data_IF_989949172260
#
_entry.id   IF_989949172260
#
_cell.length_a   1.000
_cell.length_b   1.000
_cell.length_c   1.000
_cell.angle_alpha   90.00
_cell.angle_beta   90.00
_cell.angle_gamma   90.00
#
_symmetry.space_group_name_H-M   'P 1'
#
loop_
_entity.id
_entity.type
_entity.pdbx_description
1 polymer ?
#
# COMPACT_ATOMS: atom_id res chain seq x y z
N UNK A 1 -14.26 16.25 9.02
CA UNK A 1 -13.23 16.02 8.56
C UNK A 1 -12.62 14.97 8.19
N UNK A 2 -11.88 14.65 9.55
CA UNK A 2 -10.85 13.45 9.31
C UNK A 2 -11.93 12.22 9.37
N UNK A 3 -13.04 11.89 9.63
CA UNK A 3 -14.14 10.92 9.31
C UNK A 3 -13.87 10.58 7.46
N UNK A 4 -13.94 11.87 7.10
CA UNK A 4 -14.16 11.26 5.46
C UNK A 4 -12.87 11.02 4.89
N UNK A 5 -11.84 11.21 5.49
CA UNK A 5 -10.28 11.15 5.11
C UNK A 5 -10.00 9.66 5.34
N UNK A 6 -11.06 8.88 5.90
CA UNK A 6 -10.62 7.70 6.49
C UNK A 6 -9.26 6.68 6.66
N UNK A 7 -9.03 7.78 8.30
CA UNK A 7 -7.96 7.47 8.68
C UNK A 7 -7.27 5.78 8.56
N UNK A 8 -8.25 4.95 9.17
CA UNK A 8 -8.62 3.33 8.92
C UNK A 8 -7.62 2.71 7.57
N UNK A 9 -8.17 3.81 6.72
CA UNK A 9 -7.87 3.18 5.35
C UNK A 9 -5.98 3.80 5.35
N UNK A 10 -5.39 4.35 6.06
CA UNK A 10 -4.22 5.06 5.55
C UNK A 10 -2.67 3.93 6.23
N UNK A 11 -3.70 2.72 6.82
CA UNK A 11 -2.79 1.54 6.63
C UNK A 11 -1.90 1.24 5.63
N UNK A 12 -2.99 1.48 4.52
CA UNK A 12 -2.43 1.03 3.25
C UNK A 12 -1.18 2.19 2.65
N UNK A 13 -1.11 2.76 3.60
CA UNK A 13 -0.09 3.48 3.08
C UNK A 13 1.29 3.02 3.72
N UNK A 14 1.33 2.14 5.18
CA UNK A 14 2.94 1.54 5.29
C UNK A 14 3.52 0.98 4.61
N UNK A 15 3.02 0.76 3.62
CA UNK A 15 3.47 0.23 2.18
C UNK A 15 4.90 1.28 1.72
N UNK A 16 5.02 2.17 1.90
CA UNK A 16 6.21 3.19 1.63
C UNK A 16 7.02 3.04 2.55
N UNK A 17 6.83 2.47 3.59
CA UNK A 17 8.15 1.91 4.57
C UNK A 17 8.71 0.91 3.95
N UNK A 18 8.32 -0.03 3.40
CA UNK A 18 8.67 -1.11 2.35
C UNK A 18 10.26 -1.11 1.88
N UNK A 19 10.21 0.03 1.05
CA UNK A 19 11.76 0.97 0.70
C UNK A 19 12.86 1.09 1.70
N UNK A 20 12.62 2.03 2.88
CA UNK A 20 13.16 1.96 3.81
C UNK A 20 13.78 0.45 4.49
N UNK A 21 12.87 -0.37 4.62
CA UNK A 21 12.97 -1.63 5.69
C UNK A 21 13.37 -2.16 4.87
N UNK A 22 13.52 -3.06 3.47
CA UNK A 22 13.99 -3.58 2.48
C UNK A 22 15.79 -3.39 2.31
N UNK A 23 15.97 -2.27 2.19
CA UNK A 23 16.89 -1.82 1.87
C UNK A 23 17.92 -1.44 2.96
N UNK A 24 17.30 -1.84 4.55
CA UNK A 24 18.22 -2.14 5.75
C UNK A 24 18.45 -0.78 6.12
N UNK A 25 17.98 0.06 5.94
CA UNK A 25 17.77 1.50 6.28
C UNK A 25 17.05 1.93 7.29
N UNK A 26 16.26 1.23 8.08
CA UNK A 26 14.86 1.56 8.87
C UNK A 26 15.68 2.24 10.00
N UNK A 27 16.97 2.75 11.04
CA UNK A 27 18.07 2.77 11.48
C UNK A 27 18.32 4.15 11.42
N UNK A 28 18.45 4.27 9.85
CA UNK A 28 19.01 5.71 9.17
C UNK A 28 17.98 6.83 9.68
N UNK A 29 18.36 7.38 10.36
CA UNK A 29 17.29 8.92 10.96
C UNK A 29 16.99 9.89 9.44
N UNK A 30 17.73 9.93 8.58
CA UNK A 30 17.56 11.01 7.32
C UNK A 30 16.61 10.26 6.64
N UNK A 31 16.89 8.59 6.06
CA UNK A 31 15.79 7.88 5.67
C UNK A 31 14.63 7.48 5.96
N UNK A 32 14.43 7.34 7.94
CA UNK A 32 13.22 7.09 8.18
C UNK A 32 12.57 8.79 8.58
N UNK A 33 13.03 9.66 8.69
CA UNK A 33 12.17 11.04 8.61
C UNK A 33 11.51 11.07 7.08
N UNK A 34 12.23 10.86 6.08
CA UNK A 34 12.19 11.13 4.91
C UNK A 34 11.08 9.91 4.48
N UNK A 35 10.92 8.59 5.10
CA UNK A 35 9.82 7.60 4.78
C UNK A 35 8.42 8.68 5.59
N UNK A 36 8.97 9.06 6.78
CA UNK A 36 7.85 10.05 7.84
C UNK A 36 6.96 10.44 7.32
N UNK A 37 7.51 11.70 6.43
CA UNK A 37 7.32 12.76 5.39
C UNK A 37 6.53 12.19 4.37
N UNK A 38 7.12 11.45 2.94
CA UNK A 38 6.38 10.76 2.26
C UNK A 38 4.89 10.10 2.92
N UNK A 39 5.15 9.35 3.68
CA UNK A 39 4.00 8.72 4.52
C UNK A 39 2.75 9.63 4.69
N UNK A 40 3.09 10.88 5.34
CA UNK A 40 1.95 11.81 6.06
C UNK A 40 1.43 12.43 4.62
N UNK A 41 2.37 13.01 3.28
CA UNK A 41 1.87 12.85 2.08
C UNK A 41 1.10 12.20 1.62
N UNK A 42 1.26 10.88 1.23
CA UNK A 42 0.17 10.32 0.54
C UNK A 42 -1.00 9.55 2.07
N UNK A 43 -0.82 10.16 3.03
CA UNK A 43 -1.94 9.96 3.55
C UNK A 43 -3.43 11.34 3.08
N UNK A 44 -2.47 12.02 2.81
CA UNK A 44 -3.72 13.69 2.60
C UNK A 44 -3.89 13.04 1.47
N UNK A 45 -3.06 12.71 0.64
CA UNK A 45 -3.50 12.57 -0.80
C UNK A 45 -4.23 11.94 -1.33
N UNK A 46 -4.43 10.45 -0.30
CA UNK A 46 -5.36 9.71 -0.11
C UNK A 46 -6.30 10.29 0.72
N UNK A 47 -6.55 10.50 1.25
CA UNK A 47 -7.89 11.22 2.13
C UNK A 47 -8.18 12.25 1.25
N UNK A 48 -7.72 12.99 0.31
CA UNK A 48 -8.19 14.08 -0.11
C UNK A 48 -9.27 12.95 -1.44
N UNK A 49 -8.42 12.24 -2.12
CA UNK A 49 -9.44 11.01 -3.07
C UNK A 49 -10.33 10.43 -2.43
N UNK A 50 -10.60 9.71 -1.25
CA UNK A 50 -11.88 9.71 -0.74
C UNK A 50 -12.73 10.29 -0.34
N UNK A 51 -12.47 11.92 0.25
CA UNK A 51 -13.19 13.04 0.01
C UNK A 51 -14.24 13.08 -1.41
N UNK A 52 -13.11 12.95 -2.60
CA UNK A 52 -13.47 13.20 -4.45
C UNK A 52 -14.47 11.94 -4.36
N UNK A 53 -13.88 10.64 -4.26
CA UNK A 53 -15.25 9.72 -4.52
C UNK A 53 -16.36 9.59 -3.79
N UNK A 54 -16.41 10.02 -2.30
CA UNK A 54 -17.41 10.33 -1.37
C UNK A 54 -18.36 11.55 -2.63
N UNK A 55 -18.18 12.79 -2.97
CA UNK A 55 -18.80 13.32 -3.63
C UNK A 55 -19.11 13.03 -4.47
N UNK A 56 -18.45 12.58 -5.81
CA UNK A 56 -18.76 11.69 -6.95
C UNK A 56 -20.07 11.01 -6.73
N UNK A 57 -20.07 9.51 -5.56
CA UNK A 57 -20.98 8.86 -5.44
C UNK A 57 -21.69 9.61 -4.41
N UNK A 58 -21.89 10.51 -4.16
CA UNK A 58 -23.05 11.01 -3.06
C UNK A 58 -24.72 10.31 -3.21
N UNK A 59 -25.11 10.76 -4.39
CA UNK A 59 -26.51 10.17 -4.83
C UNK A 59 -26.52 8.80 -4.65
N UNK A 60 -25.76 7.67 -4.80
CA UNK A 60 -25.33 6.44 -5.10
C UNK A 60 -24.97 5.77 -3.54
N UNK A 61 -24.67 6.50 -2.54
CA UNK A 61 -24.21 6.64 -1.21
C UNK A 61 -25.43 6.63 -0.65
N UNK A 62 -26.38 7.17 -0.76
CA UNK A 62 -27.16 7.53 0.10
C UNK A 62 -28.42 6.56 -0.14
N UNK A 63 -28.65 6.24 -1.49
CA UNK A 63 -29.45 4.69 -0.98
C UNK A 63 -29.20 3.79 -1.34
N UNK A 64 -27.55 3.57 -0.50
CA UNK A 64 -26.87 2.31 0.01
C UNK A 64 -27.12 1.73 1.22
N UNK A 65 -27.32 0.78 1.34
CA UNK A 65 -27.84 -0.18 3.41
C UNK A 65 -26.71 0.49 4.26
N UNK A 66 -25.35 0.55 3.60
CA UNK A 66 -24.28 0.48 4.56
C UNK A 66 -23.38 2.22 4.43
N UNK A 67 -22.90 2.41 2.90
CA UNK A 67 -22.36 3.16 2.67
C UNK A 67 -23.19 4.74 2.98
N UNK A 68 -24.54 4.89 3.14
CA UNK A 68 -25.80 5.39 3.88
C UNK A 68 -25.22 6.44 4.86
N UNK A 69 -24.13 5.85 5.78
CA UNK A 69 -23.61 6.04 7.36
C UNK A 69 -21.55 7.09 6.97
N UNK A 70 -21.77 7.31 5.53
CA UNK A 70 -20.49 7.94 4.99
C UNK A 70 -20.90 9.49 5.57
N UNK A 71 -19.75 10.17 5.88
CA UNK A 71 -19.67 11.27 6.53
C UNK A 71 -20.78 12.69 5.65
N UNK A 72 -20.26 12.09 4.10
CA UNK A 72 -21.24 13.14 3.32
C UNK A 72 -22.48 12.45 2.89
N UNK A 73 -22.61 11.08 2.76
CA UNK A 73 -23.92 10.94 2.65
C UNK A 73 -24.99 10.74 3.50
N UNK A 74 -24.05 10.37 5.11
CA UNK A 74 -24.92 11.21 6.44
C UNK A 74 -25.70 12.36 6.19
N UNK A 75 -24.73 13.34 5.93
CA UNK A 75 -24.92 14.94 5.87
C UNK A 75 -24.35 15.84 7.26
N UNK A 76 -23.27 14.92 7.67
CA UNK A 76 -22.68 14.77 8.74
C UNK A 76 -21.33 15.99 8.25
N UNK A 77 -20.73 15.96 7.23
CA UNK A 77 -20.14 16.41 6.20
C UNK A 77 -20.53 17.73 5.09
N UNK A 78 -20.52 18.35 4.87
CA UNK A 78 -21.68 19.34 3.80
C UNK A 78 -20.52 19.04 2.60
N UNK A 79 -20.96 19.15 1.02
CA UNK A 79 -20.05 19.10 0.07
C UNK A 79 -19.17 19.95 -0.02
N UNK A 80 -19.52 21.33 0.46
CA UNK A 80 -18.68 22.58 0.83
C UNK A 80 -17.78 22.67 1.29
N UNK A 81 -17.88 21.71 2.68
CA UNK A 81 -16.84 21.40 3.76
C UNK A 81 -15.80 20.69 2.98
N UNK A 82 -16.08 19.20 2.06
CA UNK A 82 -15.53 18.49 1.71
C UNK A 82 -14.50 18.78 0.83
N UNK A 83 -14.97 19.83 -0.34
CA UNK A 83 -14.08 20.84 -0.99
C UNK A 83 -12.95 21.24 -0.46
N UNK A 84 -13.19 22.06 0.75
CA UNK A 84 -12.91 22.85 1.56
C UNK A 84 -11.55 21.62 2.31
N UNK A 85 -11.60 20.53 2.42
CA UNK A 85 -10.62 19.53 2.87
C UNK A 85 -9.83 19.02 1.85
N UNK A 86 -10.63 19.19 1.03
CA UNK A 86 -9.43 18.89 -0.56
C UNK A 86 -8.88 19.69 -0.77
N UNK A 87 -9.37 20.84 -1.19
CA UNK A 87 -7.89 21.91 -1.78
C UNK A 87 -7.12 21.93 -0.33
N UNK A 88 -7.77 21.71 1.22
CA UNK A 88 -6.45 21.98 2.32
C UNK A 88 -5.58 20.74 2.72
N UNK A 89 -6.04 19.86 2.19
CA UNK A 89 -5.25 18.48 2.37
C UNK A 89 -4.20 18.41 1.06
N UNK A 90 -4.42 18.67 -0.57
CA UNK A 90 -3.22 18.98 -1.35
C UNK A 90 -2.49 20.12 -1.00
N UNK A 91 -3.09 21.26 -0.76
CA UNK A 91 -2.12 22.30 -0.37
C UNK A 91 -1.36 21.98 0.63
N UNK A 92 -1.08 21.06 1.87
CA UNK A 92 -0.52 20.75 2.91
C UNK A 92 0.45 19.36 2.03
N UNK A 93 -0.04 18.66 1.08
CA UNK A 93 0.83 17.94 0.76
C UNK A 93 1.73 18.31 -0.45
N UNK A 94 1.36 19.73 -1.07
CA UNK A 94 2.52 20.21 -1.47
C UNK A 94 3.61 21.06 -0.89
N UNK A 95 3.66 21.74 0.00
CA UNK A 95 4.34 21.70 1.15
C UNK A 95 4.85 20.98 1.29
N UNK A 96 4.38 19.70 2.22
CA UNK A 96 5.43 18.96 2.76
C UNK A 96 5.83 18.62 1.79
N UNK A 97 5.93 17.88 0.05
CA UNK A 97 6.44 17.93 -0.75
C UNK A 97 7.89 18.68 -0.97
N UNK A 98 7.51 19.91 -1.20
CA UNK A 98 8.81 20.82 -0.89
C UNK A 98 9.36 20.86 0.40
N UNK A 99 8.81 20.43 1.30
CA UNK A 99 9.98 20.34 2.94
C UNK A 99 10.38 19.01 2.23
N UNK A 100 10.02 17.91 1.78
CA UNK A 100 10.52 16.58 1.45
C UNK A 100 11.64 17.13 0.53
N UNK A 101 11.74 17.52 -0.03
CA UNK A 101 12.70 17.70 -1.32
C UNK A 101 13.63 18.84 -0.55
N UNK A 102 13.70 19.23 0.38
CA UNK A 102 14.94 20.30 0.88
C UNK A 102 15.36 19.33 1.86
N UNK A 103 14.97 18.20 2.72
CA UNK A 103 15.39 16.97 3.36
C UNK A 103 16.63 16.69 2.98
N UNK A 104 17.69 16.61 4.27
CA UNK A 104 19.01 15.70 3.75
C UNK A 104 19.05 14.28 3.51
N UNK A 105 19.71 14.36 2.03
CA UNK A 105 19.80 12.64 1.66
C UNK A 105 20.79 12.08 2.53
N UNK A 106 20.71 11.05 2.87
CA UNK A 106 21.70 10.43 4.07
C UNK A 106 22.61 9.64 3.77
N UNK A 107 23.86 10.88 3.57
CA UNK A 107 25.08 10.15 3.50
C UNK A 107 26.01 11.22 4.74
N UNK A 108 25.20 11.39 5.66
CA UNK A 108 26.04 11.48 6.90
C UNK A 108 25.34 11.37 8.00
N UNK A 109 24.09 10.82 7.94
CA UNK A 109 22.67 11.36 9.10
C UNK A 109 23.59 9.89 10.28
N UNK A 110 23.04 10.66 11.64
CA UNK A 110 22.95 9.80 13.19
C UNK A 110 22.30 8.30 12.93
N UNK A 111 23.33 7.03 12.64
CA UNK A 111 22.67 5.92 12.86
C UNK A 111 22.08 5.32 13.92
N UNK A 112 21.04 5.80 14.38
CA UNK A 112 20.11 5.43 15.85
C UNK A 112 21.05 4.16 16.12
N UNK A 113 21.35 3.47 15.23
CA UNK A 113 22.31 1.96 15.79
C UNK A 113 23.73 2.90 16.33
N UNK A 114 24.56 3.91 16.57
CA UNK A 114 25.47 4.29 17.54
C UNK A 114 25.34 4.40 18.74
N UNK A 115 23.81 4.62 18.91
CA UNK A 115 23.07 4.48 20.59
C UNK A 115 22.89 2.60 20.73
N UNK A 116 23.29 1.59 19.80
CA UNK A 116 23.02 0.31 20.46
C UNK A 116 24.61 -0.04 20.28
N UNK A 117 24.42 -1.49 21.49
CA UNK A 117 25.71 -2.28 21.46
C UNK A 117 26.46 -2.43 20.08
N UNK A 118 27.88 -2.56 19.53
CA UNK A 118 28.46 -2.50 18.15
C UNK A 118 27.97 -3.81 17.39
N UNK A 119 27.74 -4.43 18.28
CA UNK A 119 27.10 -6.03 17.80
C UNK A 119 25.50 -6.08 16.57
N UNK A 120 24.79 -5.09 17.33
CA UNK A 120 23.65 -4.40 16.08
C UNK A 120 23.65 -4.15 15.16
N UNK A 121 25.00 -2.71 14.89
CA UNK A 121 25.08 -2.31 14.09
C UNK A 121 25.25 -2.73 12.60
N UNK A 122 23.94 -2.86 11.95
CA UNK A 122 24.39 -3.25 10.70
C UNK A 122 26.06 -2.99 9.94
N UNK A 123 26.27 -3.79 9.25
CA UNK A 123 27.66 -3.77 8.87
C UNK A 123 28.14 -2.41 7.83
N UNK A 124 28.84 -1.82 7.76
CA UNK A 124 28.91 -0.73 7.29
C UNK A 124 28.75 -0.41 5.77
N UNK A 125 27.39 0.61 5.72
CA UNK A 125 27.31 0.49 4.48
C UNK A 125 28.79 1.19 3.55
N UNK A 126 29.54 0.66 2.30
CA UNK A 126 30.44 0.69 1.66
C UNK A 126 30.52 2.61 1.86
N UNK A 127 31.42 3.12 2.19
CA UNK A 127 32.27 4.18 2.37
C UNK A 127 32.12 4.89 1.24
N UNK A 128 30.77 4.96 0.24
CA UNK A 128 31.25 5.35 -0.91
C UNK A 128 30.16 6.68 -0.90
N UNK A 129 30.44 7.88 -1.44
CA UNK A 129 29.20 8.65 -1.73
C UNK A 129 27.74 7.78 -2.46
N UNK A 130 27.03 7.46 -1.67
CA UNK A 130 25.38 6.89 -2.24
C UNK A 130 25.15 7.80 -3.14
N UNK A 131 25.59 7.75 -4.34
CA UNK A 131 25.62 7.85 -5.76
C UNK A 131 24.01 8.15 -5.99
N UNK A 132 23.16 8.83 -5.55
CA UNK A 132 21.60 8.61 -6.40
C UNK A 132 21.57 8.18 -6.95
N UNK A 133 20.91 6.89 -7.52
CA UNK A 133 20.99 5.96 -8.33
C UNK A 133 20.11 6.67 -9.40
N UNK A 134 18.88 7.68 -9.29
CA UNK A 134 18.54 8.23 -10.07
C UNK A 134 18.31 9.76 -10.65
N UNK A 135 19.90 10.10 -10.00
CA UNK A 135 20.71 11.23 -10.63
C UNK A 135 20.20 11.41 -12.18
N UNK A 136 20.38 10.47 -13.15
CA UNK A 136 20.15 11.01 -14.59
C UNK A 136 18.70 10.66 -14.85
N UNK A 137 17.56 11.01 -13.86
CA UNK A 137 16.48 10.91 -14.05
C UNK A 137 15.54 12.37 -13.67
N UNK A 138 16.88 13.13 -13.39
CA UNK A 138 16.49 14.93 -12.52
C UNK A 138 16.45 14.61 -11.11
N UNK A 139 16.90 13.74 -10.43
CA UNK A 139 17.14 13.02 -9.18
C UNK A 139 15.90 12.56 -8.63
N UNK A 140 16.19 11.57 -7.16
CA UNK A 140 14.96 10.89 -6.54
C UNK A 140 13.65 11.90 -5.79
N UNK A 141 13.76 12.70 -5.89
CA UNK A 141 13.12 13.97 -5.54
C UNK A 141 11.80 14.37 -6.67
N UNK A 142 12.33 14.20 -7.54
CA UNK A 142 11.54 14.52 -8.75
C UNK A 142 10.62 13.24 -9.23
N UNK A 143 11.16 11.81 -9.20
CA UNK A 143 10.12 11.07 -9.25
C UNK A 143 9.67 10.67 -8.50
N UNK A 144 9.66 11.22 -7.15
CA UNK A 144 8.47 11.56 -5.70
C UNK A 144 7.14 12.24 -6.54
N UNK A 145 7.94 13.11 -6.71
CA UNK A 145 6.40 14.14 -7.17
C UNK A 145 5.67 13.08 -8.66
N UNK A 146 6.60 12.57 -9.47
CA UNK A 146 6.03 11.99 -10.47
C UNK A 146 5.11 11.03 -10.16
N UNK A 147 5.83 10.23 -9.35
CA UNK A 147 4.86 8.98 -8.36
C UNK A 147 3.97 9.35 -7.73
N UNK A 148 3.71 10.73 -6.99
CA UNK A 148 2.73 11.66 -6.18
C UNK A 148 1.60 11.62 -7.46
N UNK A 149 1.93 12.61 -8.34
CA UNK A 149 0.87 13.07 -9.46
C UNK A 149 0.35 11.34 -9.98
N UNK A 150 1.42 11.11 -9.86
CA UNK A 150 0.26 9.56 -11.49
C UNK A 150 -0.41 9.07 -10.07
N UNK A 151 0.14 8.73 -8.99
CA UNK A 151 -1.21 8.58 -7.74
C UNK A 151 -2.49 8.94 -7.79
N UNK A 152 -2.32 10.49 -8.18
CA UNK A 152 -3.80 11.10 -7.84
C UNK A 152 -4.04 11.15 -9.11
N UNK A 153 -3.56 11.08 -10.51
CA UNK A 153 -4.35 10.89 -11.65
C UNK A 153 -4.79 9.65 -12.04
N UNK A 154 -4.34 8.79 -11.40
CA UNK A 154 -4.62 7.29 -11.19
C UNK A 154 -6.09 7.29 -10.20
N UNK A 155 -6.11 7.59 -9.01
CA UNK A 155 -7.72 7.94 -8.46
C UNK A 155 -8.46 8.73 -8.76
N UNK A 156 -7.54 9.92 -9.43
CA UNK A 156 -9.21 10.80 -10.22
C UNK A 156 -9.96 9.69 -11.32
N UNK A 157 -9.10 9.47 -12.02
CA UNK A 157 -9.51 8.07 -13.27
C UNK A 157 -10.35 7.17 -13.04
N UNK A 158 -9.80 6.21 -11.32
CA UNK A 158 -10.61 5.49 -10.88
C UNK A 158 -12.43 6.06 -10.37
N UNK A 159 -12.04 7.09 -9.90
CA UNK A 159 -13.03 7.36 -9.11
C UNK A 159 -14.42 7.81 -10.37
N UNK A 160 -13.87 8.36 -11.29
CA UNK A 160 -14.84 8.98 -12.92
C UNK A 160 -14.95 7.67 -13.24
N UNK A 161 -14.01 7.09 -13.85
CA UNK A 161 -14.23 5.81 -15.25
C UNK A 161 -13.51 4.48 -14.69
N UNK A 162 -12.31 4.45 -14.47
CA UNK A 162 -12.15 2.83 -14.32
C UNK A 162 -13.05 2.20 -13.33
N UNK A 163 -13.44 2.22 -12.41
CA UNK A 163 -14.14 1.59 -11.53
C UNK A 163 -15.41 1.21 -12.62
N UNK A 164 -15.67 1.32 -13.18
CA UNK A 164 -16.48 1.20 -14.30
C UNK A 164 -15.89 0.29 -15.25
N UNK A 165 -15.20 0.02 -15.72
CA UNK A 165 -14.74 -1.11 -16.49
C UNK A 165 -14.22 -2.31 -16.04
N UNK A 166 -14.69 -3.26 -16.31
CA UNK A 166 -14.36 -5.00 -16.13
C UNK A 166 -12.48 -5.00 -15.81
N UNK A 167 -11.55 -5.45 -14.77
CA UNK A 167 -10.61 -5.95 -14.72
C UNK A 167 -9.91 -4.57 -14.40
N UNK A 168 -9.80 -3.26 -14.87
CA UNK A 168 -9.38 -2.20 -15.15
C UNK A 168 -9.58 -1.50 -13.32
N UNK A 169 -10.63 -1.77 -13.05
CA UNK A 169 -11.03 -1.86 -11.56
C UNK A 169 -9.97 -2.33 -10.45
N UNK A 170 -9.51 -3.61 -10.94
CA UNK A 170 -8.90 -4.62 -9.88
C UNK A 170 -7.27 -4.04 -9.91
N UNK A 171 -6.87 -3.70 -11.71
CA UNK A 171 -5.75 -3.03 -11.33
C UNK A 171 -5.34 -1.82 -11.37
N UNK A 172 -6.10 -0.76 -11.30
CA UNK A 172 -6.13 0.36 -10.81
C UNK A 172 -5.82 0.51 -9.44
N UNK A 173 -6.46 -0.44 -8.62
CA UNK A 173 -6.51 -0.52 -7.23
C UNK A 173 -5.09 -0.76 -6.69
N UNK A 174 -4.57 -1.93 -7.39
CA UNK A 174 -3.15 -2.87 -7.46
C UNK A 174 -2.14 -1.47 -7.80
N UNK A 175 -2.47 -1.01 -8.97
CA UNK A 175 -1.80 0.37 -9.34
C UNK A 175 -1.27 1.52 -8.51
N UNK A 176 -2.10 1.17 -8.04
CA UNK A 176 -2.15 2.42 -6.93
C UNK A 176 -0.88 2.07 -5.32
N UNK A 177 -1.31 0.29 -5.23
CA UNK A 177 -0.56 -0.14 -4.02
C UNK A 177 0.99 0.18 -4.94
N UNK A 178 1.29 0.20 -6.00
CA UNK A 178 2.89 0.09 -6.81
C UNK A 178 2.85 1.22 -6.15
N UNK A 179 1.84 1.89 -6.92
CA UNK A 179 2.89 3.73 -6.99
C UNK A 179 3.61 4.37 -5.54
N UNK A 180 2.34 3.85 -4.91
CA UNK A 180 3.17 4.41 -2.82
C UNK A 180 4.38 3.39 -2.83
N UNK A 181 4.42 2.24 -2.78
CA UNK A 181 5.85 1.43 -2.72
C UNK A 181 6.96 2.11 -3.63
N UNK A 182 7.03 2.33 -4.73
CA UNK A 182 7.62 3.27 -5.53
C UNK A 182 8.08 4.83 -5.10
N UNK A 183 6.87 5.45 -4.35
CA UNK A 183 6.93 6.75 -4.19
C UNK A 183 7.98 6.46 -2.92
N UNK A 184 7.71 5.73 -1.57
CA UNK A 184 8.53 5.27 -1.09
C UNK A 184 9.93 5.59 -1.10
N UNK A 185 10.40 4.05 -2.31
CA UNK A 185 12.02 3.62 -2.67
C UNK A 185 12.34 5.35 -3.08
N UNK A 186 11.49 6.24 -4.17
CA UNK A 186 12.06 7.21 -4.57
C UNK A 186 12.12 8.27 -2.85
N UNK A 187 12.00 8.46 -2.46
CA UNK A 187 11.51 9.51 -1.07
C UNK A 187 12.80 9.26 -0.06
N UNK A 188 13.22 7.86 -0.37
CA UNK A 188 14.83 7.03 0.89
C UNK A 188 15.82 7.17 0.00
N UNK A 189 15.55 7.48 -1.72
CA UNK A 189 16.63 7.23 -2.72
C UNK A 189 17.71 5.77 -2.27
N UNK A 190 16.32 4.62 -2.99
CA UNK A 190 16.86 3.17 -2.52
C UNK A 190 15.83 2.52 -3.89
N UNK A 191 17.10 1.72 -4.65
CA UNK A 191 16.99 0.77 -5.96
C UNK A 191 15.20 -0.20 -5.37
N UNK A 192 13.95 0.25 -6.60
CA UNK A 192 13.40 -0.74 -6.16
C UNK A 192 13.71 -2.12 -7.23
N UNK A 193 13.54 -2.92 -5.80
CA UNK A 193 13.69 -4.59 -6.29
C UNK A 193 12.55 -4.98 -7.33
N UNK A 194 12.55 -5.33 -8.72
CA UNK A 194 11.82 -5.78 -9.32
C UNK A 194 10.65 -6.91 -9.09
N UNK A 195 11.67 -7.57 -8.09
CA UNK A 195 10.77 -8.86 -6.85
C UNK A 195 9.69 -8.21 -6.10
N UNK A 196 9.83 -7.15 -5.27
CA UNK A 196 9.71 -6.36 -4.15
C UNK A 196 7.81 -5.48 -5.82
N UNK A 197 7.91 -4.92 -6.57
CA UNK A 197 7.60 -4.59 -7.25
C UNK A 197 6.24 -5.73 -7.93
N UNK A 198 6.47 -6.68 -7.97
CA UNK A 198 6.22 -7.82 -8.74
C UNK A 198 4.92 -8.81 -7.46
N UNK A 199 5.72 -8.75 -6.73
CA UNK A 199 5.09 -9.37 -4.80
C UNK A 199 4.32 -8.45 -4.65
N UNK A 200 4.66 -6.60 -4.52
CA UNK A 200 3.46 -5.56 -4.59
C UNK A 200 2.19 -5.65 -5.49
N UNK A 201 2.68 -5.81 -6.48
CA UNK A 201 1.81 -6.33 -7.63
C UNK A 201 0.36 -7.40 -7.27
N UNK A 202 1.08 -8.48 -7.48
CA UNK A 202 0.07 -9.77 -7.37
C UNK A 202 -0.46 -9.63 -5.69
N UNK A 203 -0.13 -9.49 -5.09
CA UNK A 203 -0.55 -9.00 -3.58
C UNK A 203 -1.83 -8.07 -3.98
N UNK A 204 -1.68 -6.93 -4.36
CA UNK A 204 -3.02 -5.83 -4.64
C UNK A 204 -3.57 -6.76 -5.28
N UNK A 205 -3.41 -7.14 -6.43
CA UNK A 205 -4.52 -7.76 -7.12
C UNK A 205 -5.28 -9.04 -6.32
N UNK A 206 -4.31 -9.39 -5.63
CA UNK A 206 -5.04 -10.95 -5.06
C UNK A 206 -6.38 -10.35 -4.13
N UNK A 207 -6.23 -8.92 -3.13
CA UNK A 207 -6.37 -8.49 -2.44
C UNK A 207 -8.10 -7.67 -3.11
N UNK A 208 -8.25 -7.30 -3.84
CA UNK A 208 -8.84 -6.45 -4.55
C UNK A 208 -9.65 -7.73 -5.77
N UNK A 209 -9.38 -8.97 -5.73
CA UNK A 209 -9.83 -10.10 -6.38
C UNK A 209 -11.39 -10.17 -5.66
N UNK A 210 -10.40 -10.75 -4.31
CA UNK A 210 -10.70 -11.42 -3.24
C UNK A 210 -12.72 -10.18 -2.55
N UNK A 211 -11.79 -8.86 -2.35
CA UNK A 211 -12.85 -8.28 -2.47
C UNK A 211 -14.13 -7.99 -3.10
N UNK A 212 -13.56 -7.77 -4.56
CA UNK A 212 -15.07 -8.23 -5.82
C UNK A 212 -15.48 -9.41 -5.41
N UNK A 213 -15.12 -10.36 -5.25
CA UNK A 213 -15.53 -11.22 -5.25
C UNK A 213 -17.22 -11.54 -4.17
N UNK A 214 -16.38 -11.43 -2.84
CA UNK A 214 -17.30 -10.87 -1.71
C UNK A 214 -18.32 -9.73 -2.41
N UNK A 215 -18.01 -8.54 -2.76
CA UNK A 215 -19.00 -7.77 -3.31
C UNK A 215 -19.97 -8.19 -4.29
N UNK A 216 -19.73 -9.28 -4.91
CA UNK A 216 -20.09 -10.02 -6.03
C UNK A 216 -21.50 -11.00 -4.93
N UNK A 217 -21.01 -11.47 -4.32
CA UNK A 217 -22.09 -12.40 -3.85
C UNK A 217 -23.28 -11.82 -2.44
N UNK A 218 -22.26 -11.14 -2.18
CA UNK A 218 -23.29 -9.62 -1.06
C UNK A 218 -24.58 -9.32 -2.23
N UNK A 219 -24.41 -9.18 -3.32
CA UNK A 219 -25.02 -8.69 -3.81
C UNK A 219 -26.06 -9.41 -4.93
N UNK A 220 -25.87 -11.17 -4.88
CA UNK A 220 -26.72 -11.79 -5.66
C UNK A 220 -27.72 -12.00 -4.42
N UNK A 221 -27.56 -11.55 -3.24
CA UNK A 221 -28.26 -12.40 -2.13
C UNK A 221 -29.17 -10.98 -1.61
N UNK A 222 -28.92 -9.22 -2.75
CA UNK A 222 -30.18 -8.38 -2.73
C UNK A 222 -29.99 -8.05 -3.96
N UNK A 223 -31.58 -8.58 -4.52
CA UNK A 223 -32.24 -8.41 -6.18
C UNK A 223 -32.06 -6.80 -5.91
N UNK A 224 -31.17 -5.87 -5.59
CA UNK A 224 -31.17 -4.26 -6.19
C UNK A 224 -29.85 -3.75 -6.13
N UNK A 225 -29.86 -3.38 -7.80
CA UNK A 225 -29.40 -2.38 -8.56
C UNK A 225 -27.86 -1.33 -7.71
N UNK A 226 -26.49 -1.87 -7.92
CA UNK A 226 -26.11 -1.25 -7.17
C UNK A 226 -24.46 -1.40 -7.75
N UNK A 227 -24.03 -2.07 -8.87
CA UNK A 227 -22.72 -1.48 -9.36
C UNK A 227 -23.22 -2.35 -10.93
N UNK A 228 -23.59 -1.82 -11.88
CA UNK A 228 -23.40 -1.94 -13.06
C UNK A 228 -22.04 -3.36 -13.63
N UNK A 229 -21.03 -3.06 -13.24
CA UNK A 229 -19.50 -3.55 -13.37
C UNK A 229 -19.78 -4.92 -12.63
N UNK A 230 -20.54 -5.20 -11.77
CA UNK A 230 -20.65 -6.37 -11.32
C UNK A 230 -21.49 -7.46 -11.62
N UNK A 231 -22.55 -7.15 -12.21
CA UNK A 231 -23.06 -7.97 -13.45
C UNK A 231 -22.14 -8.32 -14.59
N UNK A 232 -21.05 -7.71 -14.64
CA UNK A 232 -20.16 -8.46 -16.01
C UNK A 232 -19.27 -9.35 -15.33
N UNK A 233 -18.82 -9.56 -13.82
CA UNK A 233 -18.10 -10.69 -13.39
C UNK A 233 -18.68 -11.38 -12.94
N UNK A 234 -18.36 -12.83 -13.28
CA UNK A 234 -19.16 -14.20 -12.73
C UNK A 234 -18.11 -14.63 -11.54
N UNK A 235 -18.65 -15.32 -10.51
CA UNK A 235 -18.13 -15.75 -9.27
C UNK A 235 -16.60 -16.76 -9.95
N UNK A 236 -17.14 -17.90 -10.67
CA UNK A 236 -15.81 -19.03 -11.88
C UNK A 236 -14.56 -18.11 -12.10
N UNK A 237 -15.16 -17.10 -12.86
CA UNK A 237 -13.99 -15.68 -13.04
C UNK A 237 -13.54 -15.41 -11.91
N UNK A 238 -13.88 -14.75 -11.21
CA UNK A 238 -13.13 -14.21 -10.12
C UNK A 238 -12.23 -15.29 -9.43
N UNK A 239 -13.00 -16.67 -9.20
CA UNK A 239 -12.08 -17.55 -8.30
C UNK A 239 -10.87 -18.67 -9.75
N UNK A 240 -10.99 -18.32 -10.63
CA UNK A 240 -10.16 -18.51 -11.51
C UNK A 240 -9.07 -17.40 -11.27
N UNK A 241 -9.16 -16.02 -11.39
CA UNK A 241 -7.98 -15.28 -11.30
C UNK A 241 -7.61 -15.11 -10.10
N UNK A 242 -8.69 -14.81 -8.75
CA UNK A 242 -7.82 -15.27 -7.62
C UNK A 242 -6.77 -16.69 -7.50
N UNK A 243 -6.91 -17.75 -8.13
CA UNK A 243 -6.24 -19.15 -7.97
C UNK A 243 -4.72 -18.54 -8.75
N UNK A 244 -5.02 -18.04 -9.79
CA UNK A 244 -3.90 -17.32 -10.57
C UNK A 244 -2.83 -17.01 -9.82
N UNK A 245 -3.27 -15.72 -9.60
CA UNK A 245 -2.65 -14.53 -8.96
C UNK A 245 -2.09 -15.14 -7.54
N UNK A 246 -2.86 -16.24 -7.14
CA UNK A 246 -2.36 -16.71 -5.51
C UNK A 246 -1.45 -17.28 -5.67
N UNK A 247 -1.16 -18.10 -6.64
CA UNK A 247 -0.23 -19.09 -7.18
C UNK A 247 0.92 -18.35 -7.59
N UNK A 248 1.15 -17.24 -8.20
CA UNK A 248 1.72 -16.40 -8.84
C UNK A 248 2.77 -15.48 -8.02
N UNK A 249 1.87 -14.86 -6.82
CA UNK A 249 2.13 -14.60 -5.68
C UNK A 249 3.53 -15.30 -4.85
N UNK A 250 2.93 -16.53 -4.27
CA UNK A 250 3.46 -17.50 -3.93
C UNK A 250 5.00 -17.72 -4.55
N UNK A 251 4.80 -17.85 -5.99
CA UNK A 251 6.12 -18.18 -6.67
C UNK A 251 6.67 -17.01 -6.69
N UNK A 252 6.45 -15.56 -6.61
CA UNK A 252 7.09 -14.47 -6.88
C UNK A 252 7.79 -14.32 -5.64
N UNK A 253 6.80 -14.38 -4.31
CA UNK A 253 7.82 -13.91 -2.69
C UNK A 253 8.99 -15.32 -3.23
N UNK A 254 8.30 -16.38 -3.11
CA UNK A 254 9.60 -17.41 -3.20
C UNK A 254 11.27 -16.87 -3.39
N UNK A 255 10.97 -16.84 -5.27
CA UNK A 255 11.78 -16.62 -5.62
C UNK A 255 12.67 -14.88 -5.57
N UNK A 256 11.58 -13.98 -4.50
CA UNK A 256 12.79 -13.00 -3.87
C UNK A 256 13.43 -13.17 -3.20
N UNK A 257 12.69 -13.90 -2.68
CA UNK A 257 14.06 -14.52 -0.89
C UNK A 257 15.03 -15.68 -1.35
N UNK A 258 14.89 -15.99 -2.39
CA UNK A 258 16.30 -16.55 -3.33
C UNK A 258 17.28 -15.57 -3.78
N UNK A 259 16.67 -14.63 -4.81
CA UNK A 259 17.22 -13.87 -5.73
C UNK A 259 17.01 -12.13 -5.50
N UNK A 260 16.26 -11.98 -4.23
CA UNK A 260 16.31 -10.72 -3.92
C UNK A 260 17.61 -10.08 -3.88
N UNK A 261 17.74 -8.87 -4.03
CA UNK A 261 18.89 -7.29 -3.77
C UNK A 261 19.55 -7.99 -2.48
N UNK A 262 18.48 -7.98 -1.64
CA UNK A 262 19.38 -8.36 0.07
C UNK A 262 20.38 -9.14 0.21
N UNK A 263 20.34 -10.78 -0.72
CA UNK A 263 21.35 -11.21 -1.10
C UNK A 263 21.05 -13.00 0.20
N UNK A 264 20.22 -12.49 0.39
CA UNK A 264 20.35 -13.04 1.93
C UNK A 264 19.05 -14.11 2.20
N UNK A 265 20.10 -15.11 1.71
CA UNK A 265 18.63 -16.77 1.51
C UNK A 265 18.00 -16.87 3.16
N UNK A 266 18.53 -16.49 3.89
CA UNK A 266 17.95 -16.33 5.55
C UNK A 266 16.11 -16.33 5.68
N UNK A 267 15.65 -15.13 4.13
CA UNK A 267 14.77 -14.81 4.20
C UNK A 267 13.95 -15.86 3.89
N UNK A 268 14.04 -16.85 3.16
CA UNK A 268 13.32 -18.18 2.85
C UNK A 268 12.70 -18.54 4.42
N UNK A 269 13.09 -18.36 5.80
CA UNK A 269 12.20 -18.84 6.44
C UNK A 269 11.33 -18.33 6.81
N UNK A 270 10.67 -17.25 5.96
CA UNK A 270 9.34 -16.22 5.72
C UNK A 270 8.43 -17.01 5.27
N UNK A 271 8.90 -17.66 4.33
CA UNK A 271 8.15 -18.54 3.30
C UNK A 271 6.62 -19.18 3.57
N UNK A 272 7.40 -19.76 4.91
CA UNK A 272 6.30 -20.44 5.85
C UNK A 272 4.61 -19.11 6.38
N UNK A 273 4.97 -18.08 6.74
CA UNK A 273 4.59 -17.31 7.12
C UNK A 273 3.68 -17.04 6.16
N UNK A 274 4.01 -16.60 5.17
CA UNK A 274 3.40 -15.70 4.07
C UNK A 274 2.40 -16.72 3.20
N UNK A 275 3.08 -18.30 3.23
CA UNK A 275 1.71 -19.22 2.98
C UNK A 275 0.83 -19.22 3.85
N UNK A 276 0.71 -19.03 4.77
CA UNK A 276 0.07 -19.74 6.00
C UNK A 276 -0.88 -18.60 6.29
N UNK A 277 -0.25 -17.17 5.80
CA UNK A 277 -1.28 -16.08 5.56
C UNK A 277 -2.09 -15.80 4.42
N UNK A 278 -1.91 -16.29 3.04
CA UNK A 278 -2.27 -16.37 2.04
C UNK A 278 -3.32 -17.65 2.48
N UNK A 279 -3.13 -18.62 2.71
CA UNK A 279 -4.16 -19.90 2.76
C UNK A 279 -5.45 -19.38 4.12
N UNK A 280 -4.97 -18.78 4.97
CA UNK A 280 -5.78 -18.29 5.79
C UNK A 280 -6.63 -17.10 5.40
N UNK A 281 -6.36 -16.12 4.61
CA UNK A 281 -6.95 -14.94 3.73
C UNK A 281 -8.19 -15.62 3.02
N UNK A 282 -7.47 -16.95 2.24
CA UNK A 282 -8.01 -17.68 1.38
C UNK A 282 -9.49 -18.45 2.00
N UNK A 283 -9.08 -18.97 3.15
CA UNK A 283 -10.08 -19.79 4.08
C UNK A 283 -11.20 -18.87 4.30
N UNK A 284 -10.97 -17.48 4.53
CA UNK A 284 -11.74 -16.28 5.32
C UNK A 284 -12.74 -15.71 4.22
N UNK A 285 -12.28 -15.79 2.98
CA UNK A 285 -12.45 -15.46 1.80
C UNK A 285 -13.77 -16.45 1.05
N UNK A 286 -12.90 -17.63 1.50
CA UNK A 286 -13.72 -19.00 0.73
C UNK A 286 -14.66 -19.38 1.39
N UNK A 287 -15.08 -19.67 3.19
CA UNK A 287 -15.90 -20.54 4.12
C UNK A 287 -16.31 -19.41 4.41
N UNK A 288 -15.51 -18.35 5.41
CA UNK A 288 -16.20 -17.28 6.25
C UNK A 288 -17.33 -16.30 5.19
N UNK A 289 -16.56 -16.06 4.16
CA UNK A 289 -17.58 -15.00 3.47
C UNK A 289 -16.97 -13.65 4.05
N UNK A 290 -15.57 -13.40 4.34
CA UNK A 290 -15.00 -12.59 4.93
C UNK A 290 -14.04 -11.61 3.75
N UNK A 291 -14.32 -11.32 2.82
CA UNK A 291 -13.07 -11.00 2.23
C UNK A 291 -13.38 -9.60 1.73
N UNK A 292 -14.22 -8.75 2.24
CA UNK A 292 -14.75 -7.13 1.98
C UNK A 292 -14.33 -6.29 2.17
N UNK A 293 -13.36 -6.47 2.90
CA UNK A 293 -11.93 -5.17 4.05
C UNK A 293 -10.88 -6.02 4.26
N UNK A 294 -10.23 -6.56 3.14
CA UNK A 294 -8.71 -6.98 3.48
C UNK A 294 -7.83 -6.15 4.73
N UNK A 295 -8.29 -4.96 5.17
CA UNK A 295 -7.80 -4.24 5.75
C UNK A 295 -8.48 -4.34 7.45
N UNK A 296 -9.51 -4.64 7.35
CA UNK A 296 -10.31 -5.12 8.77
C UNK A 296 -9.89 -6.40 9.08
N UNK A 297 -9.84 -7.41 8.31
CA UNK A 297 -9.40 -8.78 8.08
C UNK A 297 -7.76 -8.61 8.34
N UNK A 298 -7.05 -7.91 8.10
CA UNK A 298 -5.76 -8.30 8.90
C UNK A 298 -5.47 -7.79 10.34
N UNK A 299 -6.38 -7.03 10.97
CA UNK A 299 -6.26 -6.47 11.88
C UNK A 299 -7.29 -7.61 12.98
N UNK A 300 -8.13 -7.47 12.86
CA UNK A 300 -9.64 -8.93 13.72
C UNK A 300 -8.75 -10.30 13.21
N UNK A 301 -8.47 -10.41 12.67
CA UNK A 301 -8.28 -11.90 12.18
C UNK A 301 -6.51 -12.20 12.98
N UNK A 302 -6.42 -12.99 14.46
CA UNK A 302 -5.51 -13.22 14.95
C UNK A 302 -4.67 -14.06 14.31
N UNK A 303 -5.00 -14.90 13.22
CA UNK A 303 -4.01 -16.24 12.54
C UNK A 303 -3.28 -15.30 11.74
N UNK A 304 -3.87 -14.31 10.86
CA UNK A 304 -3.21 -13.19 9.67
C UNK A 304 -2.58 -12.39 10.55
N UNK A 305 -3.28 -11.92 11.56
CA UNK A 305 -2.16 -10.57 12.30
C UNK A 305 -0.82 -11.33 12.76
N UNK A 306 -0.63 -12.75 13.56
CA UNK A 306 0.27 -13.18 14.30
C UNK A 306 1.18 -13.75 13.05
N UNK A 307 1.02 -14.04 11.74
CA UNK A 307 1.49 -14.74 10.78
C UNK A 307 2.09 -13.88 10.17
N UNK A 308 1.81 -11.83 9.74
CA UNK A 308 2.46 -10.63 9.22
C UNK A 308 3.53 -10.32 10.22
N UNK A 309 3.18 -10.10 11.88
CA UNK A 309 3.66 -10.01 12.73
C UNK A 309 5.09 -10.94 12.48
N UNK A 310 5.46 -12.45 12.94
CA UNK A 310 6.52 -13.62 12.88
C UNK A 310 7.10 -13.34 11.39
N UNK A 311 6.05 -12.61 10.37
CA UNK A 311 6.80 -12.45 9.47
C UNK A 311 8.06 -11.13 9.44
N UNK A 312 7.28 -10.02 10.22
CA UNK A 312 8.18 -8.65 9.95
C UNK A 312 9.10 -8.73 10.98
N UNK A 313 8.62 -9.63 11.53
CA UNK A 313 9.90 -9.35 13.17
C UNK A 313 10.83 -10.57 12.35
N UNK A 314 11.12 -11.87 11.52
CA UNK A 314 11.81 -12.56 11.20
C UNK A 314 12.62 -11.50 10.19
N UNK A 315 11.86 -10.89 9.33
CA UNK A 315 12.63 -10.02 8.05
C UNK A 315 13.91 -8.93 9.20
N UNK A 316 12.56 -8.76 10.12
CA UNK A 316 13.78 -7.66 10.71
C UNK A 316 15.26 -8.15 11.66
N UNK A 317 14.66 -9.32 12.29
CA UNK A 317 15.59 -10.26 12.82
C UNK A 317 17.29 -10.76 11.65
N UNK A 318 16.77 -11.05 10.85
CA UNK A 318 17.48 -11.52 9.33
C UNK A 318 18.25 -10.12 8.62
N UNK A 319 17.79 -9.05 8.74
CA UNK A 319 18.24 -7.91 8.06
C UNK A 319 19.01 -7.18 8.85
N UNK A 320 19.02 -6.83 10.21
CA UNK A 320 18.66 -5.90 10.95
C UNK A 320 19.77 -6.66 12.20
N UNK A 321 19.66 -7.98 12.76
CA UNK A 321 20.27 -8.42 14.06
C UNK A 321 21.42 -9.66 13.88
N UNK A 322 21.22 -10.25 12.70
CA UNK A 322 22.30 -11.51 12.47
C UNK A 322 23.18 -10.94 11.25
N UNK A 323 24.53 -11.38 11.37
CA UNK A 323 25.47 -10.83 10.82
C UNK A 323 25.64 -11.42 9.19
N UNK A 324 25.99 -10.14 8.34
CA UNK A 324 26.10 -11.18 6.85
C UNK A 324 26.78 -11.97 6.30
#
# INVERSE_FOLDING_TARGET
MLLGMRPRQWTKNLLLFAGVTFAGRLLDVAALSRALVAFAIFCLLAGATYLLNDLADLRGDRLHPTKRRRALASGQLSPRAAWVGITAALALAALLTLWLLHLPQSTQSLRLASLWPPRLAAAPAAQGTVLDPYAHFGGSGLLFVGAAIAYLALMVAYTFRLKHLVLLDVFAIAGGFVLRAMAGAFAVTVKISPWLYLCTILLALFLALGKRRQELLLLSAQASGHRPILGEYTPQLLDQLITIVTAATIMAYSLYTFQGETGDQRLMVTIPFVLYGIFRYLYLVYVRNEGGSPEEVLLRDAHIYWSVLLCAGTVAVVLYVLPK
#
